data_IF_036680401322
#
_entry.id   IF_036680401322
#
_cell.length_a   1.000
_cell.length_b   1.000
_cell.length_c   1.000
_cell.angle_alpha   90.00
_cell.angle_beta   90.00
_cell.angle_gamma   90.00
#
_symmetry.space_group_name_H-M   'P 1'
#
loop_
_entity.id
_entity.type
_entity.pdbx_description
1 polymer ?
#
# COMPACT_ATOMS: atom_id res chain seq x y z
N UNK A 1 9.23 5.40 1.36
CA UNK A 1 10.36 5.02 1.83
C UNK A 1 10.99 6.70 2.17
N UNK A 2 11.51 6.77 3.38
CA UNK A 2 12.15 7.78 4.28
C UNK A 2 13.30 7.86 3.39
N UNK A 3 13.62 9.41 2.59
CA UNK A 3 15.17 9.84 2.34
C UNK A 3 16.82 8.72 2.83
N UNK A 4 16.63 9.18 4.16
CA UNK A 4 17.29 8.16 4.98
C UNK A 4 17.40 6.44 4.30
N UNK A 5 16.45 5.65 4.59
CA UNK A 5 16.17 4.65 3.63
C UNK A 5 16.42 4.55 2.67
N UNK A 6 16.17 4.96 1.43
CA UNK A 6 16.17 5.34 0.50
C UNK A 6 18.00 5.29 0.69
N UNK A 7 18.74 6.03 0.99
CA UNK A 7 20.15 6.17 0.77
C UNK A 7 21.11 4.87 1.41
N UNK A 8 20.29 4.75 2.16
CA UNK A 8 20.97 3.09 3.40
C UNK A 8 20.89 2.44 2.47
N UNK A 9 19.90 1.76 1.56
CA UNK A 9 19.87 0.90 0.81
C UNK A 9 20.46 1.32 -0.53
N UNK A 10 20.54 2.09 -1.22
CA UNK A 10 21.54 2.54 -2.21
C UNK A 10 22.95 2.22 -2.09
N UNK A 11 23.58 2.48 -0.57
CA UNK A 11 24.92 2.67 -0.22
C UNK A 11 25.12 0.98 0.04
N UNK A 12 24.10 0.13 0.91
CA UNK A 12 24.22 -1.43 1.30
C UNK A 12 23.87 -2.65 0.20
N UNK A 13 23.01 -2.18 -0.53
CA UNK A 13 22.20 -2.70 -0.98
C UNK A 13 21.05 -4.21 -0.39
N UNK A 14 20.97 -3.71 0.47
CA UNK A 14 20.10 -3.71 1.86
C UNK A 14 18.72 -3.46 2.04
N UNK A 15 17.27 -3.84 2.56
CA UNK A 15 16.41 -3.51 3.03
C UNK A 15 15.34 -3.89 3.84
N UNK A 16 16.09 -3.45 4.71
CA UNK A 16 15.42 -3.87 6.27
C UNK A 16 14.77 -2.76 6.92
N UNK A 17 14.11 -1.56 5.76
CA UNK A 17 13.07 -0.39 6.27
C UNK A 17 13.87 0.02 7.48
N UNK A 18 12.07 0.04 8.85
CA UNK A 18 12.46 0.88 9.85
C UNK A 18 13.24 0.26 11.03
N UNK A 19 13.40 -1.21 10.51
CA UNK A 19 14.14 -2.15 12.04
C UNK A 19 15.63 -2.16 12.01
N UNK A 20 15.93 -1.16 12.82
CA UNK A 20 17.12 -0.62 13.98
C UNK A 20 17.80 -2.07 14.21
N UNK A 21 17.13 -2.89 14.50
CA UNK A 21 17.35 -3.97 15.48
C UNK A 21 18.16 -5.17 14.22
N UNK A 22 17.65 -5.15 13.06
CA UNK A 22 17.82 -5.88 11.55
C UNK A 22 19.04 -5.21 11.33
N UNK A 23 19.00 -4.26 11.22
CA UNK A 23 20.63 -2.81 10.48
C UNK A 23 21.65 -3.32 11.13
N UNK A 24 21.48 -3.32 12.73
CA UNK A 24 22.33 -3.29 13.56
C UNK A 24 22.93 -4.99 13.56
N UNK A 25 22.20 -5.93 13.38
CA UNK A 25 22.78 -7.15 13.23
C UNK A 25 23.28 -7.63 12.24
N UNK A 26 22.77 -6.83 11.30
CA UNK A 26 23.51 -7.28 9.55
C UNK A 26 25.23 -6.28 9.72
N UNK A 27 25.18 -5.03 10.36
CA UNK A 27 26.28 -4.31 10.58
C UNK A 27 27.31 -5.31 10.89
N UNK A 28 26.47 -5.94 12.26
CA UNK A 28 27.59 -6.32 13.10
C UNK A 28 28.18 -7.85 12.20
N UNK A 29 27.39 -8.31 11.16
CA UNK A 29 27.61 -9.36 10.45
C UNK A 29 29.07 -9.15 9.55
N UNK A 30 28.42 -7.87 8.90
CA UNK A 30 29.50 -7.57 7.30
C UNK A 30 30.45 -6.21 7.93
N UNK A 31 30.23 -5.68 9.03
CA UNK A 31 31.22 -4.30 9.34
C UNK A 31 32.61 -4.68 8.53
N UNK A 32 33.57 -5.55 8.96
CA UNK A 32 34.98 -6.11 8.83
C UNK A 32 35.10 -6.29 7.29
N UNK A 33 34.02 -6.66 6.67
CA UNK A 33 34.57 -7.02 5.18
C UNK A 33 34.04 -6.00 4.13
N UNK A 34 33.26 -4.91 4.51
CA UNK A 34 31.97 -4.06 4.08
C UNK A 34 32.80 -3.10 2.92
N UNK A 35 32.40 -2.40 2.01
CA UNK A 35 33.05 -1.70 1.11
C UNK A 35 31.60 -0.78 0.34
N UNK A 36 31.89 0.25 0.08
CA UNK A 36 30.67 0.93 -0.53
C UNK A 36 30.49 0.57 -1.91
N UNK A 37 29.68 0.03 -2.42
CA UNK A 37 29.42 0.24 -3.52
C UNK A 37 29.99 1.47 -4.91
N UNK A 38 30.19 1.23 -5.50
CA UNK A 38 30.25 2.39 -6.65
C UNK A 38 28.99 2.74 -7.37
N UNK A 39 28.68 4.14 -7.38
CA UNK A 39 27.43 4.57 -8.59
C UNK A 39 26.59 3.62 -9.45
N UNK A 40 28.09 2.80 -10.56
CA UNK A 40 27.49 2.05 -10.98
C UNK A 40 26.65 0.42 -10.71
N UNK A 41 27.16 -0.40 -9.77
CA UNK A 41 26.80 -1.31 -8.98
C UNK A 41 25.38 -0.89 -8.23
N UNK A 42 25.59 0.30 -7.41
CA UNK A 42 24.08 0.60 -6.67
C UNK A 42 23.06 0.54 -7.86
N UNK A 43 23.63 1.44 -9.08
CA UNK A 43 22.35 1.56 -9.74
C UNK A 43 21.82 -0.11 -10.43
N UNK A 44 22.92 -0.65 -10.83
CA UNK A 44 22.73 -2.19 -11.28
C UNK A 44 21.70 -2.87 -10.26
N UNK A 45 21.78 -2.54 -9.01
CA UNK A 45 21.31 -3.29 -7.94
C UNK A 45 19.70 -3.21 -7.73
N UNK A 46 20.02 -1.15 -8.02
CA UNK A 46 18.20 -1.24 -7.95
C UNK A 46 17.80 -1.64 -9.34
N UNK A 47 18.32 -1.40 -10.44
CA UNK A 47 18.04 -1.87 -11.65
C UNK A 47 17.14 -3.23 -11.51
N UNK A 48 17.83 -4.10 -11.28
CA UNK A 48 17.78 -5.86 -10.79
C UNK A 48 16.94 -5.85 -9.80
N UNK A 49 16.30 -5.11 -8.80
CA UNK A 49 15.54 -5.12 -8.12
C UNK A 49 14.15 -4.65 -8.39
N UNK A 50 14.28 -3.83 -9.23
CA UNK A 50 13.08 -3.15 -10.37
C UNK A 50 12.57 -4.15 -11.35
N UNK A 51 13.37 -5.06 -11.92
CA UNK A 51 13.34 -5.88 -12.43
C UNK A 51 12.22 -7.18 -11.89
N UNK A 52 12.94 -7.71 -10.85
CA UNK A 52 12.57 -8.73 -10.13
C UNK A 52 11.29 -8.28 -9.59
N UNK A 53 10.99 -7.43 -9.05
CA UNK A 53 9.85 -6.17 -8.74
C UNK A 53 8.73 -6.77 -9.48
N UNK A 54 9.10 -6.29 -10.77
CA UNK A 54 7.73 -6.16 -11.94
C UNK A 54 7.91 -7.55 -12.37
N UNK A 55 8.78 -8.57 -12.49
CA UNK A 55 8.24 -9.93 -12.82
C UNK A 55 7.87 -10.88 -11.67
N UNK A 56 7.88 -10.44 -10.46
CA UNK A 56 6.85 -11.31 -9.25
C UNK A 56 6.11 -10.59 -9.10
N UNK A 57 5.66 -9.34 -9.57
CA UNK A 57 4.42 -9.10 -8.85
C UNK A 57 3.01 -9.57 -10.36
N UNK A 58 2.00 -10.80 -8.95
CA UNK A 58 0.69 -10.26 -9.83
C UNK A 58 0.39 -9.11 -9.54
N UNK A 59 0.51 -7.88 -10.77
CA UNK A 59 -0.23 -6.91 -10.70
C UNK A 59 -1.82 -6.52 -10.14
N UNK A 60 -2.32 -6.18 -9.10
CA UNK A 60 -3.11 -6.24 -8.77
C UNK A 60 -3.79 -4.78 -9.29
N UNK A 61 -4.24 -4.84 -10.41
CA UNK A 61 -5.03 -3.20 -10.86
C UNK A 61 -6.13 -2.81 -10.49
N UNK A 62 -6.27 -1.55 -10.22
CA UNK A 62 -7.91 -0.48 -9.65
C UNK A 62 -8.13 0.71 -10.49
N UNK A 63 -9.55 0.46 -11.59
CA UNK A 63 -9.96 1.26 -12.54
C UNK A 63 -8.81 0.95 -13.81
N UNK A 64 -8.43 0.08 -14.16
CA UNK A 64 -7.11 -0.26 -14.62
C UNK A 64 -5.76 0.80 -14.79
N UNK A 65 -5.17 0.88 -13.52
CA UNK A 65 -4.06 1.54 -13.33
C UNK A 65 -3.36 0.48 -12.28
N UNK A 66 -2.35 0.36 -12.76
CA UNK A 66 -1.65 -1.22 -12.33
C UNK A 66 -0.84 -0.57 -11.00
N UNK A 67 -0.67 -1.25 -9.84
CA UNK A 67 -0.25 -0.69 -8.97
C UNK A 67 0.93 -2.37 -8.31
N UNK A 68 2.33 -1.70 -8.47
CA UNK A 68 3.17 -2.68 -8.49
C UNK A 68 3.85 -2.06 -6.82
N UNK A 69 3.17 -1.20 -5.73
CA UNK A 69 3.98 -0.74 -4.58
C UNK A 69 3.61 -1.88 -3.79
N UNK A 70 4.49 -1.90 -2.64
CA UNK A 70 4.34 -2.98 -1.75
C UNK A 70 3.71 -1.92 -0.53
N UNK A 71 3.27 -0.95 -0.32
CA UNK A 71 2.55 -0.48 0.55
C UNK A 71 1.61 0.79 -0.06
N UNK A 72 0.24 0.28 -0.02
CA UNK A 72 -0.83 0.54 -0.52
C UNK A 72 -1.80 1.29 0.81
N UNK A 73 -2.35 2.35 0.43
CA UNK A 73 -3.22 2.77 1.54
C UNK A 73 -4.09 3.64 0.41
N UNK A 74 -5.67 2.88 -0.02
CA UNK A 74 -6.91 3.42 0.03
C UNK A 74 -6.98 4.71 0.87
N UNK A 75 -7.51 5.61 0.14
CA UNK A 75 -8.22 6.52 0.26
C UNK A 75 -10.06 6.76 0.06
N UNK A 76 -10.72 6.68 0.38
CA UNK A 76 -12.20 5.91 -0.33
C UNK A 76 -13.24 6.77 0.60
N UNK A 77 -13.71 7.35 -0.77
CA UNK A 77 -14.78 8.04 -0.88
C UNK A 77 -16.20 7.79 -0.83
N UNK A 78 -17.02 7.46 0.73
CA UNK A 78 -18.07 7.28 0.96
C UNK A 78 -19.62 8.54 1.29
N UNK A 79 -19.06 9.79 0.64
CA UNK A 79 -20.34 10.78 0.61
C UNK A 79 -21.48 10.07 0.05
N UNK A 80 -22.61 10.85 0.09
CA UNK A 80 -23.64 10.73 -0.46
C UNK A 80 -23.91 10.76 -1.85
N UNK A 81 -23.00 11.58 -2.49
CA UNK A 81 -22.98 11.13 -3.44
C UNK A 81 -22.82 9.87 -4.57
N UNK A 82 -21.84 8.92 -3.65
CA UNK A 82 -21.67 7.67 -4.24
C UNK A 82 -23.16 6.87 -4.07
N UNK A 83 -24.02 7.08 -3.84
CA UNK A 83 -25.08 6.60 -3.87
C UNK A 83 -26.28 7.23 -5.33
N UNK A 84 -25.24 8.07 -6.03
CA UNK A 84 -26.19 7.61 -7.31
C UNK A 84 -25.61 6.86 -8.46
N UNK A 85 -26.50 7.29 -9.52
CA UNK A 85 -26.80 5.80 -10.81
C UNK A 85 -25.39 6.28 -11.36
N UNK A 86 -24.86 5.46 -12.20
CA UNK A 86 -23.81 5.53 -13.41
C UNK A 86 -24.66 5.47 -14.49
N UNK A 87 -23.87 5.34 -15.95
CA UNK A 87 -24.75 5.29 -17.07
C UNK A 87 -25.05 3.40 -17.11
N UNK A 88 -24.58 3.28 -16.65
CA UNK A 88 -24.99 1.59 -16.35
C UNK A 88 -25.73 1.07 -15.47
N UNK A 89 -26.73 2.02 -15.14
CA UNK A 89 -27.97 1.93 -13.84
C UNK A 89 -27.24 1.26 -12.38
N UNK A 90 -25.91 0.85 -12.00
CA UNK A 90 -25.73 0.44 -10.41
C UNK A 90 -24.89 2.14 -10.03
N UNK A 91 -24.76 1.87 -8.60
CA UNK A 91 -24.55 3.09 -8.27
C UNK A 91 -23.10 3.45 -8.19
N UNK A 92 -22.72 4.64 -7.85
CA UNK A 92 -21.29 4.85 -7.64
C UNK A 92 -20.54 3.55 -6.55
N UNK A 93 -20.88 3.37 -5.64
CA UNK A 93 -20.74 2.75 -4.23
C UNK A 93 -20.65 1.18 -4.66
N UNK A 94 -21.76 0.77 -5.70
CA UNK A 94 -21.39 -0.62 -6.63
C UNK A 94 -20.79 -0.84 -7.42
N UNK A 95 -20.30 -0.37 -7.98
CA UNK A 95 -18.84 -0.04 -8.95
C UNK A 95 -17.71 -0.13 -8.12
N UNK A 96 -17.34 1.05 -7.33
CA UNK A 96 -16.40 0.70 -6.14
C UNK A 96 -16.16 -0.25 -5.23
N UNK A 97 -17.22 -0.56 -4.77
CA UNK A 97 -16.86 -2.70 -4.14
C UNK A 97 -16.84 -3.42 -5.28
N UNK A 98 -17.06 -3.42 -6.02
CA UNK A 98 -17.01 -4.43 -7.33
C UNK A 98 -14.91 -4.35 -7.80
N UNK A 99 -14.84 -2.91 -7.97
CA UNK A 99 -13.37 -3.18 -7.83
C UNK A 99 -12.56 -3.05 -6.89
N UNK A 100 -12.99 -2.79 -5.73
CA UNK A 100 -12.07 -3.15 -4.59
C UNK A 100 -12.00 -4.63 -4.03
N UNK A 101 -12.88 -5.47 -4.53
CA UNK A 101 -13.20 -6.58 -4.30
C UNK A 101 -12.25 -7.33 -5.10
N UNK A 102 -11.84 -7.03 -6.55
CA UNK A 102 -11.77 -7.46 -7.98
C UNK A 102 -9.66 -6.94 -6.84
N UNK A 103 -9.53 -5.69 -7.09
CA UNK A 103 -8.38 -5.65 -6.71
C UNK A 103 -8.00 -6.23 -5.19
N UNK A 104 -8.55 -6.63 -3.97
CA UNK A 104 -8.30 -7.54 -3.15
C UNK A 104 -8.06 -8.46 -2.80
N UNK A 105 -8.79 -9.67 -3.89
CA UNK A 105 -8.55 -10.67 -4.43
C UNK A 105 -7.15 -10.91 -5.23
N UNK A 106 -6.89 -9.85 -5.60
CA UNK A 106 -5.37 -10.16 -6.21
C UNK A 106 -3.98 -9.53 -5.74
N UNK A 107 -4.34 -8.25 -5.19
CA UNK A 107 -3.58 -7.82 -4.27
C UNK A 107 -2.27 -8.91 -3.59
N UNK A 108 -1.02 -9.10 -3.78
CA UNK A 108 0.29 -9.79 -2.89
C UNK A 108 -0.28 -10.17 -1.27
N UNK A 109 -0.02 -11.27 -1.42
CA UNK A 109 0.37 -11.78 0.07
C UNK A 109 1.70 -10.86 0.27
N UNK A 110 2.09 -10.49 1.88
CA UNK A 110 3.50 -9.92 2.32
C UNK A 110 3.53 -8.46 2.33
N UNK A 111 2.50 -8.11 1.48
CA UNK A 111 2.68 -6.47 1.32
C UNK A 111 1.89 -5.42 2.24
N UNK A 112 2.27 -4.39 2.06
CA UNK A 112 1.39 -3.72 3.26
C UNK A 112 0.08 -2.78 2.80
N UNK A 113 -0.78 -3.20 3.11
CA UNK A 113 -2.61 -2.51 3.19
C UNK A 113 -3.03 -2.34 3.89
N UNK A 114 -3.76 -0.88 4.04
CA UNK A 114 -4.61 -0.28 4.48
C UNK A 114 -6.03 0.30 3.57
N UNK A 115 -6.89 0.53 3.99
CA UNK A 115 -8.01 1.55 3.46
C UNK A 115 -8.65 2.63 4.48
N UNK A 116 -8.80 3.94 4.16
CA UNK A 116 -9.12 5.26 4.58
C UNK A 116 -10.46 5.27 3.89
N UNK A 117 -11.53 5.48 4.61
CA UNK A 117 -12.68 5.76 4.17
C UNK A 117 -13.40 7.37 4.68
N UNK A 118 -13.67 8.06 4.00
CA UNK A 118 -14.15 9.42 4.17
C UNK A 118 -15.24 9.15 3.72
N UNK A 119 -16.26 10.30 5.08
CA UNK A 119 -17.58 10.80 4.43
C UNK A 119 -17.90 11.68 5.40
N UNK A 120 -18.40 11.82 6.80
CA UNK A 120 -18.65 12.80 7.79
C UNK A 120 -17.13 13.08 8.60
N UNK A 121 -16.39 11.84 8.66
CA UNK A 121 -15.31 11.92 9.23
C UNK A 121 -14.36 11.24 8.56
N UNK A 122 -13.32 11.05 9.07
CA UNK A 122 -12.50 9.35 8.69
C UNK A 122 -12.56 8.78 9.28
N UNK A 123 -11.90 6.96 8.81
CA UNK A 123 -11.98 6.32 9.55
C UNK A 123 -11.20 5.13 8.84
N UNK A 124 -10.15 4.71 9.69
CA UNK A 124 -8.93 3.50 9.04
C UNK A 124 -9.94 2.66 8.91
N UNK A 125 -9.97 1.03 8.46
CA UNK A 125 -10.11 -0.05 8.21
C UNK A 125 -9.52 -0.66 9.52
N UNK A 126 -7.59 -0.62 9.23
CA UNK A 126 -7.07 -0.92 10.46
C UNK A 126 -6.14 0.27 11.33
N UNK A 127 -5.88 0.18 12.20
CA UNK A 127 -5.27 1.60 12.74
C UNK A 127 -3.65 1.92 11.96
N UNK A 128 -3.45 0.86 11.61
CA UNK A 128 -2.41 1.72 10.59
C UNK A 128 -1.86 0.13 9.32
N UNK A 129 -1.09 0.39 8.37
CA UNK A 129 -0.51 -0.54 7.38
C UNK A 129 -0.23 -1.59 8.36
N UNK A 130 -0.95 -2.78 7.32
CA UNK A 130 -1.35 -4.22 7.84
C UNK A 130 -0.27 -5.17 6.89
N UNK A 131 0.15 -5.77 7.00
CA UNK A 131 1.24 -7.21 6.32
C UNK A 131 -0.29 -7.62 6.01
N UNK A 132 -0.44 -7.74 4.64
CA UNK A 132 -1.68 -8.96 3.46
C UNK A 132 -1.26 -10.11 3.98
N UNK A 133 -2.46 -10.92 4.19
CA UNK A 133 -2.49 -12.52 4.54
C UNK A 133 -3.85 -12.67 4.15
N UNK A 134 -3.92 -14.56 3.92
CA UNK A 134 -5.55 -14.49 3.49
C UNK A 134 -6.41 -14.23 4.16
N UNK A 135 -6.23 -14.56 5.71
CA UNK A 135 -7.50 -13.84 6.67
C UNK A 135 -7.51 -12.61 6.35
N UNK A 136 -6.45 -11.90 6.76
CA UNK A 136 -6.85 -10.28 6.39
C UNK A 136 -7.92 -9.51 4.97
N UNK A 137 -7.43 -10.67 3.67
CA UNK A 137 -7.64 -10.44 2.50
C UNK A 137 -9.35 -10.54 2.58
N UNK A 138 -9.91 -11.77 3.17
CA UNK A 138 -11.18 -12.19 4.18
C UNK A 138 -11.67 -11.36 4.17
N UNK A 139 -11.19 -10.54 5.58
CA UNK A 139 -11.69 -9.69 6.54
C UNK A 139 -11.75 -8.42 5.26
N UNK A 140 -10.94 -7.56 4.64
CA UNK A 140 -11.23 -6.42 3.94
C UNK A 140 -12.24 -6.68 2.94
N UNK A 141 -12.71 -7.98 2.29
CA UNK A 141 -13.75 -8.35 1.28
C UNK A 141 -14.90 -8.02 1.96
N UNK A 142 -14.90 -8.35 3.16
CA UNK A 142 -16.13 -8.88 4.03
C UNK A 142 -16.44 -7.32 4.50
N UNK A 143 -15.45 -6.57 4.51
CA UNK A 143 -15.42 -5.06 4.81
C UNK A 143 -16.31 -4.13 3.64
N UNK A 144 -15.54 -4.39 2.41
CA UNK A 144 -15.82 -3.73 1.91
C UNK A 144 -17.49 -3.85 1.02
N UNK A 145 -18.07 -5.09 1.05
CA UNK A 145 -19.05 -5.45 0.64
C UNK A 145 -20.20 -4.87 1.62
N UNK A 146 -19.77 -4.34 3.35
CA UNK A 146 -20.41 -3.54 4.08
C UNK A 146 -20.99 -2.46 3.81
N UNK A 147 -19.64 -1.84 3.10
CA UNK A 147 -19.90 -0.54 3.26
C UNK A 147 -21.01 0.63 2.63
N UNK A 148 -21.55 1.66 3.26
CA UNK A 148 -22.64 1.85 3.09
C UNK A 148 -22.16 4.37 2.98
N UNK A 149 -22.87 4.80 2.04
CA UNK A 149 -22.13 6.26 1.97
C UNK A 149 -23.26 6.94 2.54
N UNK A 150 -23.54 7.37 4.00
CA UNK A 150 -24.62 8.17 3.99
C UNK A 150 -24.33 9.87 4.49
N UNK A 151 -22.99 9.88 4.09
CA UNK A 151 -22.46 11.29 4.57
C UNK A 151 -22.26 12.86 3.85
N UNK A 152 -21.27 13.41 4.43
CA UNK A 152 -20.77 14.36 3.82
C UNK A 152 -19.28 13.93 3.37
N UNK A 153 -18.51 14.57 2.84
CA UNK A 153 -17.44 14.82 1.97
C UNK A 153 -16.19 15.34 2.59
N UNK A 154 -15.54 14.61 4.00
CA UNK A 154 -14.17 15.29 4.49
C UNK A 154 -13.19 14.67 4.21
N UNK A 155 -12.73 14.94 2.80
CA UNK A 155 -11.54 14.67 2.18
C UNK A 155 -10.42 14.95 2.60
N UNK A 156 -10.35 16.17 3.34
CA UNK A 156 -9.08 16.07 3.96
C UNK A 156 -8.82 15.42 5.20
N UNK A 157 -9.57 15.13 5.82
CA UNK A 157 -9.41 14.51 7.08
C UNK A 157 -8.69 12.92 6.76
N UNK A 158 -9.44 12.74 5.20
CA UNK A 158 -9.16 11.00 4.85
C UNK A 158 -7.89 11.06 4.37
N UNK A 159 -7.03 12.43 4.21
CA UNK A 159 -5.89 12.85 3.10
C UNK A 159 -4.74 12.40 4.29
N UNK A 160 -5.48 13.61 5.01
CA UNK A 160 -4.69 13.34 6.43
C UNK A 160 -4.50 12.18 7.38
N UNK A 161 -5.41 11.33 7.61
CA UNK A 161 -5.44 10.12 7.84
C UNK A 161 -4.29 9.11 7.13
N UNK A 162 -4.47 9.54 6.02
CA UNK A 162 -3.59 8.04 5.38
C UNK A 162 -2.29 9.06 4.84
N UNK A 163 -1.89 9.89 4.81
CA UNK A 163 -0.30 10.50 5.52
C UNK A 163 0.14 10.17 7.15
N UNK A 164 -0.63 9.95 7.91
CA UNK A 164 -0.51 9.64 9.65
C UNK A 164 -0.43 8.06 9.56
N UNK A 165 -1.14 7.05 8.13
CA UNK A 165 -0.84 5.46 8.35
C UNK A 165 0.64 4.93 8.09
N UNK A 166 1.07 5.05 9.82
CA UNK A 166 2.68 4.20 9.12
C UNK A 166 2.41 2.73 10.03
N UNK A 167 3.23 2.14 9.83
CA UNK A 167 3.42 0.82 10.64
C UNK A 167 4.09 1.11 11.62
#
# INVERSE_FOLDING_TARGET
>A
LNRTQLELRLLTGEDFGNGTARWSKWWNDVESEFRLPTVEEAAKSEDARRASRSANTTQASFYGLNISSERVSFVVDLSGSMNFKTKTGKTRLQVLRKELDRFLTNFPLGHLFNMIFFGNDAQKWRPSLTIMNESLRADARAHVKSLDAPGATAIYDGLLAAFEDER
#
